data_IF_045996552119
#
_entry.id   IF_045996552119
#
_cell.length_a   1.000
_cell.length_b   1.000
_cell.length_c   1.000
_cell.angle_alpha   90.00
_cell.angle_beta   90.00
_cell.angle_gamma   90.00
#
_symmetry.space_group_name_H-M   'P 1'
#
loop_
_entity.id
_entity.type
_entity.pdbx_description
1 polymer ?
#
# COMPACT_ATOMS: atom_id res chain seq x y z
N UNK A 1 -5.16 4.80 -17.53
CA UNK A 1 -3.67 4.53 -17.57
C UNK A 1 -3.60 3.68 -16.67
N UNK A 2 -2.47 2.62 -17.19
CA UNK A 2 -2.33 1.07 -16.23
C UNK A 2 -0.90 1.96 -15.18
N UNK A 3 -0.82 2.03 -13.86
CA UNK A 3 -0.15 2.66 -13.13
C UNK A 3 1.34 2.02 -12.82
N UNK A 4 1.97 1.95 -13.86
CA UNK A 4 3.40 1.22 -14.38
C UNK A 4 3.94 2.59 -14.80
N UNK A 5 5.12 3.10 -14.26
CA UNK A 5 6.36 3.28 -14.73
C UNK A 5 6.89 3.06 -16.30
N UNK A 6 7.33 2.12 -16.05
CA UNK A 6 8.54 0.97 -17.14
C UNK A 6 7.17 0.58 -18.53
N UNK A 7 5.75 0.27 -18.22
CA UNK A 7 5.02 0.01 -19.30
C UNK A 7 4.02 1.05 -19.23
N UNK A 8 3.92 1.71 -20.51
CA UNK A 8 3.02 2.55 -21.17
C UNK A 8 1.90 1.71 -21.53
N UNK A 9 0.68 1.27 -20.82
CA UNK A 9 -0.32 0.99 -22.16
C UNK A 9 -1.80 1.11 -21.41
N UNK A 10 -3.12 0.46 -21.56
CA UNK A 10 -4.20 0.56 -20.61
C UNK A 10 -4.60 -0.92 -20.60
N UNK A 11 -5.24 -1.49 -19.11
CA UNK A 11 -5.61 -2.53 -19.51
C UNK A 11 -7.31 -2.61 -19.76
N UNK A 12 -6.99 -3.94 -20.37
CA UNK A 12 -8.68 -4.52 -20.78
C UNK A 12 -8.76 -5.62 -19.78
N UNK A 13 -10.22 -5.38 -19.17
CA UNK A 13 -10.52 -6.38 -18.71
C UNK A 13 -11.14 -7.28 -19.77
N UNK A 14 -11.10 -8.22 -19.50
CA UNK A 14 -11.65 -9.68 -19.96
C UNK A 14 -11.98 -10.65 -19.03
N UNK A 15 -14.04 -10.38 -18.97
CA UNK A 15 -14.49 -11.19 -18.41
C UNK A 15 -14.06 -12.74 -18.58
N UNK A 16 -14.30 -13.64 -17.10
CA UNK A 16 -13.81 -14.80 -17.61
C UNK A 16 -14.82 -15.48 -16.62
N UNK A 17 -14.56 -16.65 -16.22
CA UNK A 17 -15.10 -17.45 -14.88
C UNK A 17 -14.22 -17.10 -14.10
N UNK A 18 -14.10 -15.90 -13.45
CA UNK A 18 -13.56 -15.52 -12.37
C UNK A 18 -13.89 -15.40 -10.90
N UNK A 19 -13.73 -15.82 -9.75
CA UNK A 19 -14.50 -15.26 -8.61
C UNK A 19 -14.44 -14.01 -9.02
N UNK A 20 -15.85 -14.10 -7.91
CA UNK A 20 -17.03 -12.69 -8.59
C UNK A 20 -16.20 -10.85 -7.15
N UNK A 21 -15.59 -12.04 -6.17
CA UNK A 21 -15.24 -11.10 -4.85
C UNK A 21 -13.88 -10.03 -5.57
N UNK A 22 -13.99 -9.60 -6.76
CA UNK A 22 -12.93 -8.99 -7.01
C UNK A 22 -13.38 -7.83 -8.02
N UNK A 23 -15.11 -8.27 -7.99
CA UNK A 23 -15.95 -7.14 -8.93
C UNK A 23 -16.20 -6.20 -7.80
N UNK A 24 -16.88 -5.28 -8.67
CA UNK A 24 -18.24 -4.16 -7.80
C UNK A 24 -19.46 -4.83 -7.84
N UNK A 25 -19.64 -4.99 -6.26
CA UNK A 25 -21.02 -5.60 -5.73
C UNK A 25 -21.66 -4.76 -5.16
N UNK A 26 -22.65 -4.49 -5.02
CA UNK A 26 -23.39 -3.98 -3.63
C UNK A 26 -23.40 -4.06 -2.39
N UNK A 27 -22.41 -3.72 -2.00
CA UNK A 27 -22.14 -3.82 -0.53
C UNK A 27 -21.63 -2.64 -0.16
N UNK A 28 -21.52 -2.26 1.18
CA UNK A 28 -21.11 -0.92 2.07
C UNK A 28 -19.69 -1.27 1.32
N UNK A 29 -19.36 0.03 0.96
CA UNK A 29 -18.08 0.59 0.28
C UNK A 29 -17.17 1.42 0.95
N UNK A 30 -15.90 0.78 1.36
CA UNK A 30 -14.33 1.84 2.04
C UNK A 30 -14.23 2.88 0.94
N UNK A 31 -13.30 3.67 1.64
CA UNK A 31 -12.80 5.03 0.78
C UNK A 31 -11.06 4.84 0.64
N UNK A 32 -10.92 4.92 -0.70
CA UNK A 32 -9.99 5.55 -1.35
C UNK A 32 -8.99 6.54 -1.20
N UNK A 33 -8.00 7.33 -0.57
CA UNK A 33 -7.65 8.62 -0.63
C UNK A 33 -6.47 8.50 -0.96
N UNK A 34 -5.65 9.62 -1.83
CA UNK A 34 -4.49 9.79 -2.05
C UNK A 34 -3.81 10.72 -1.45
N UNK A 35 -2.82 10.78 -0.94
CA UNK A 35 -2.05 11.65 0.27
C UNK A 35 -0.44 11.61 0.20
N UNK A 36 0.08 12.72 1.05
CA UNK A 36 1.50 12.62 0.74
C UNK A 36 1.79 12.65 2.46
N UNK A 37 2.91 11.81 2.91
CA UNK A 37 4.32 11.56 3.86
C UNK A 37 5.46 12.29 3.39
N UNK A 38 5.72 12.73 4.22
CA UNK A 38 7.60 13.06 4.45
C UNK A 38 8.25 12.19 4.95
N UNK A 39 9.31 11.48 4.08
CA UNK A 39 9.89 10.65 4.28
C UNK A 39 11.56 11.43 4.91
N UNK A 40 11.42 10.97 6.24
CA UNK A 40 12.76 11.36 6.56
C UNK A 40 14.17 10.56 6.03
N UNK A 41 13.65 9.33 5.70
CA UNK A 41 15.01 8.40 4.87
C UNK A 41 15.32 8.96 3.67
N UNK A 42 14.56 9.67 2.86
CA UNK A 42 15.00 10.01 1.69
C UNK A 42 14.78 11.87 1.30
N UNK A 43 14.35 12.01 2.39
CA UNK A 43 14.03 13.78 2.77
C UNK A 43 13.22 14.68 1.48
N UNK A 44 11.82 13.82 1.19
CA UNK A 44 10.91 14.58 0.48
C UNK A 44 9.82 13.69 0.67
N UNK A 45 8.68 14.49 0.03
CA UNK A 45 7.09 13.84 0.01
C UNK A 45 7.27 12.91 -0.63
N UNK A 46 6.16 11.78 -0.18
CA UNK A 46 6.11 10.48 -1.00
C UNK A 46 4.41 10.46 -1.45
N UNK A 47 4.74 9.57 -2.03
CA UNK A 47 2.36 9.95 -2.34
C UNK A 47 2.26 8.34 -1.24
N UNK A 48 1.42 8.09 -1.17
CA UNK A 48 0.62 6.66 -0.45
C UNK A 48 -0.71 6.89 -1.01
N UNK A 49 -1.38 5.72 -1.17
CA UNK A 49 -2.41 5.47 -1.07
C UNK A 49 -3.53 4.36 -0.20
N UNK A 50 -4.44 4.85 0.46
CA UNK A 50 -4.99 3.97 1.58
C UNK A 50 -6.18 4.11 1.22
N UNK A 51 -6.50 2.59 2.06
CA UNK A 51 -7.66 2.32 2.35
C UNK A 51 -8.16 2.55 3.12
N UNK A 52 -9.55 2.76 3.79
CA UNK A 52 -10.41 2.62 4.82
C UNK A 52 -11.27 2.27 5.04
N UNK A 53 -12.23 1.03 5.63
CA UNK A 53 -13.22 0.09 5.27
C UNK A 53 -14.43 0.96 5.51
N UNK A 54 -15.77 0.57 4.97
CA UNK A 54 -16.83 1.27 5.12
C UNK A 54 -17.55 1.48 6.69
N UNK A 55 -17.95 2.39 6.92
CA UNK A 55 -18.25 3.27 8.33
C UNK A 55 -16.75 3.34 8.98
N UNK A 56 -15.48 3.51 8.46
CA UNK A 56 -14.42 3.98 9.14
C UNK A 56 -14.79 5.75 9.55
N UNK A 57 -14.44 6.20 10.66
CA UNK A 57 -14.57 7.43 11.43
C UNK A 57 -13.92 8.00 12.01
N UNK A 58 -12.84 8.99 11.18
CA UNK A 58 -11.42 9.41 11.61
C UNK A 58 -11.58 10.07 13.27
N UNK A 59 -12.51 10.65 13.53
CA UNK A 59 -13.04 11.14 14.86
C UNK A 59 -13.81 10.05 15.78
N UNK A 60 -14.10 8.79 15.58
CA UNK A 60 -14.09 7.48 16.42
C UNK A 60 -13.29 6.84 17.19
N UNK A 61 -13.83 5.93 18.37
CA UNK A 61 -12.64 5.37 18.89
C UNK A 61 -12.35 4.06 18.24
N UNK A 62 -12.89 3.46 17.64
CA UNK A 62 -12.85 2.29 16.92
C UNK A 62 -10.84 2.27 15.95
N UNK A 63 -10.24 1.04 16.25
CA UNK A 63 -9.31 1.05 15.97
C UNK A 63 -8.80 -0.60 15.18
N UNK A 64 -8.07 -0.02 13.84
CA UNK A 64 -8.17 -0.58 12.82
C UNK A 64 -6.87 -1.41 13.02
N UNK A 65 -6.60 -2.88 12.56
CA UNK A 65 -5.44 -3.47 12.07
C UNK A 65 -4.96 -2.91 10.99
N UNK A 66 -3.36 -2.68 10.38
CA UNK A 66 -3.14 -2.20 9.24
C UNK A 66 -2.40 -3.21 8.19
N UNK A 67 -2.61 -3.55 7.07
CA UNK A 67 -1.80 -4.38 6.00
C UNK A 67 -1.42 -2.45 4.77
N UNK A 68 -0.09 -3.22 5.43
CA UNK A 68 0.93 -2.66 4.17
C UNK A 68 1.11 -3.67 2.92
N UNK A 69 0.74 -2.77 1.93
CA UNK A 69 1.03 -3.75 0.58
C UNK A 69 1.55 -3.16 -0.54
N UNK A 70 2.43 -3.45 -0.64
CA UNK A 70 4.05 -2.97 -1.55
C UNK A 70 3.93 -3.48 -3.29
N UNK A 71 3.50 -2.47 -3.71
CA UNK A 71 4.21 -2.91 -5.69
C UNK A 71 5.23 -3.31 -5.46
N UNK A 72 4.92 -4.02 -7.29
CA UNK A 72 6.77 -4.38 -7.54
C UNK A 72 7.34 -3.49 -8.36
N UNK A 73 8.39 -4.19 -9.06
CA UNK A 73 9.37 -2.93 -9.67
C UNK A 73 8.30 -2.26 -10.76
N UNK A 74 8.97 -0.68 -11.19
CA UNK A 74 8.08 -0.23 -11.88
C UNK A 74 6.51 0.48 -11.62
N UNK A 75 5.86 -0.19 -11.05
CA UNK A 75 4.85 -0.32 -10.55
C UNK A 75 4.67 0.75 -9.43
N UNK A 76 3.19 1.50 -9.18
CA UNK A 76 3.18 2.62 -7.91
C UNK A 76 2.31 2.27 -7.11
N UNK A 77 1.99 3.08 -6.37
CA UNK A 77 1.18 3.29 -4.73
C UNK A 77 -0.13 3.25 -5.48
N UNK A 78 -0.61 3.65 -6.38
CA UNK A 78 -1.78 3.00 -7.29
C UNK A 78 -2.08 1.79 -7.61
N UNK A 79 -1.19 1.12 -7.58
CA UNK A 79 -1.49 -0.30 -8.58
C UNK A 79 -2.23 -1.50 -7.91
N UNK A 80 -2.24 -1.69 -6.42
CA UNK A 80 -3.29 -2.66 -5.79
C UNK A 80 -4.33 -2.23 -5.93
N UNK A 81 -4.88 -0.83 -5.85
CA UNK A 81 -5.94 -0.25 -5.79
C UNK A 81 -6.74 -0.14 -7.24
N UNK A 82 -5.80 -0.22 -8.69
CA UNK A 82 -6.95 0.18 -9.87
C UNK A 82 -6.51 -1.32 -10.68
N UNK A 83 -5.61 -2.38 -10.51
CA UNK A 83 -4.99 -3.17 -11.02
C UNK A 83 -5.28 -4.69 -10.31
N UNK A 84 -4.98 -4.49 -8.75
CA UNK A 84 -5.30 -5.25 -7.95
C UNK A 84 -6.57 -5.25 -7.43
N UNK A 85 -7.34 -4.31 -7.39
CA UNK A 85 -8.70 -3.95 -7.07
C UNK A 85 -8.90 -4.21 -5.43
N UNK A 86 -7.93 -3.92 -4.92
CA UNK A 86 -7.96 -4.60 -3.06
C UNK A 86 -9.32 -3.80 -2.40
N UNK A 87 -9.70 -2.59 -2.65
CA UNK A 87 -10.98 -2.18 -2.51
C UNK A 87 -12.06 -3.04 -2.57
N UNK A 88 -12.35 -3.54 -3.77
CA UNK A 88 -13.30 -4.13 -3.98
C UNK A 88 -13.23 -5.13 -3.20
N UNK A 89 -12.34 -6.24 -3.26
CA UNK A 89 -11.64 -7.25 -2.91
C UNK A 89 -12.54 -7.40 -1.34
N UNK A 90 -11.70 -6.29 -0.59
CA UNK A 90 -11.82 -5.87 1.12
C UNK A 90 -13.71 -5.77 0.92
N UNK A 91 -13.75 -4.76 0.48
CA UNK A 91 -15.39 -4.22 0.85
C UNK A 91 -16.19 -5.69 0.68
N UNK A 92 -16.01 -6.78 -0.29
CA UNK A 92 -16.80 -7.63 -0.58
C UNK A 92 -16.12 -8.92 0.74
N UNK A 93 -15.03 -9.15 0.80
CA UNK A 93 -15.04 -10.11 1.82
C UNK A 93 -15.23 -9.80 3.23
N UNK A 94 -15.28 -8.30 3.53
CA UNK A 94 -15.90 -7.70 4.85
C UNK A 94 -17.21 -7.83 4.81
N UNK A 95 -18.21 -7.65 3.95
CA UNK A 95 -19.76 -7.79 3.93
C UNK A 95 -19.77 -9.45 3.98
N UNK A 96 -19.09 -10.06 3.45
CA UNK A 96 -19.40 -11.56 3.82
C UNK A 96 -18.58 -12.36 5.22
N UNK A 97 -18.36 -11.18 5.87
CA UNK A 97 -18.06 -11.55 7.24
C UNK A 97 -16.33 -12.37 6.72
N UNK A 98 -15.87 -12.40 5.83
CA UNK A 98 -14.57 -12.91 5.61
C UNK A 98 -13.22 -12.91 5.81
N UNK A 99 -13.00 -11.35 6.03
CA UNK A 99 -12.30 -10.86 6.12
C UNK A 99 -12.81 -10.03 7.71
N UNK A 100 -11.25 -9.53 8.27
CA UNK A 100 -11.77 -8.26 9.46
C UNK A 100 -11.70 -6.94 8.87
N UNK A 101 -12.33 -5.85 9.27
CA UNK A 101 -12.32 -4.77 8.84
C UNK A 101 -11.18 -4.32 9.37
N UNK A 102 -9.94 -3.22 7.92
CA UNK A 102 -8.64 -2.61 8.05
C UNK A 102 -8.38 -1.83 7.41
N UNK A 103 -7.26 -1.22 7.72
CA UNK A 103 -6.59 -0.14 6.75
C UNK A 103 -5.19 -0.50 5.97
N UNK A 104 -5.64 -0.29 4.83
CA UNK A 104 -4.37 -0.91 3.88
C UNK A 104 -3.70 0.09 3.37
N UNK A 105 -2.99 0.17 3.32
CA UNK A 105 -1.73 1.30 3.10
C UNK A 105 -0.69 1.06 1.92
N UNK A 106 -0.98 1.41 0.72
CA UNK A 106 -0.16 1.32 -0.59
C UNK A 106 0.92 2.44 -0.78
N UNK A 107 1.78 2.48 -0.17
CA UNK A 107 3.25 3.57 -0.41
C UNK A 107 3.71 2.84 -1.86
N UNK A 108 3.80 4.17 -2.37
CA UNK A 108 5.11 4.32 -3.18
C UNK A 108 6.86 3.67 -2.41
N UNK A 109 7.04 2.55 -2.85
CA UNK A 109 7.88 2.13 -1.89
C UNK A 109 9.32 1.47 -3.18
N UNK A 110 9.23 2.64 -4.16
CA UNK A 110 10.51 2.41 -5.05
C UNK A 110 11.03 4.08 -5.08
N UNK A 111 11.79 4.38 -3.95
CA UNK A 111 12.29 6.13 -3.73
C UNK A 111 13.52 6.34 -5.48
N UNK A 112 14.41 5.36 -5.43
CA UNK A 112 15.56 5.47 -6.58
C UNK A 112 14.75 5.97 -7.67
N UNK A 113 13.97 6.05 -8.66
CA UNK A 113 13.64 7.25 -9.66
C UNK A 113 13.57 8.48 -9.36
N UNK A 114 12.83 8.44 -8.08
CA UNK A 114 12.42 9.86 -7.78
C UNK A 114 14.29 10.76 -7.33
N UNK A 115 14.63 9.76 -6.23
CA UNK A 115 16.27 10.25 -6.02
C UNK A 115 17.12 10.63 -6.92
N UNK A 116 17.36 9.47 -7.80
CA UNK A 116 18.31 9.89 -9.26
C UNK A 116 17.46 11.09 -10.10
N UNK A 117 16.09 11.39 -10.23
CA UNK A 117 16.05 12.56 -10.53
C UNK A 117 16.60 14.01 -9.60
N UNK A 118 16.59 13.74 -8.42
CA UNK A 118 17.43 14.93 -7.84
C UNK A 118 18.39 15.15 -7.70
N UNK A 119 19.15 13.89 -7.13
CA UNK A 119 20.68 13.71 -7.78
C UNK A 119 21.19 12.64 -8.37
N UNK A 120 22.07 12.69 -9.94
CA UNK A 120 22.40 12.08 -10.53
C UNK A 120 23.54 11.07 -9.91
N UNK A 121 24.04 11.21 -8.63
CA UNK A 121 25.43 10.28 -7.94
C UNK A 121 24.29 9.51 -7.74
N UNK A 122 23.20 8.96 -7.82
CA UNK A 122 22.69 8.26 -6.67
C UNK A 122 22.37 7.41 -7.93
N UNK A 123 22.94 6.29 -7.10
CA UNK A 123 22.87 4.57 -8.38
C UNK A 123 22.01 3.71 -7.65
N UNK A 124 21.40 2.79 -8.92
CA UNK A 124 19.55 2.38 -8.10
C UNK A 124 20.40 0.74 -7.94
N UNK A 125 20.42 0.63 -6.68
CA UNK A 125 20.51 -1.03 -6.34
C UNK A 125 19.32 -1.58 -5.81
N UNK A 126 18.82 -2.46 -7.25
CA UNK A 126 17.05 -2.99 -6.68
C UNK A 126 17.69 -3.66 -5.32
N UNK A 127 18.79 -4.18 -4.85
CA UNK A 127 18.87 -5.29 -3.98
C UNK A 127 19.19 -4.88 -2.47
N UNK A 128 19.20 -3.50 -2.80
CA UNK A 128 19.20 -2.79 -1.44
C UNK A 128 17.75 -2.84 -1.07
N UNK A 129 17.57 -3.20 0.13
CA UNK A 129 15.82 -3.26 0.88
C UNK A 129 15.96 -2.00 2.08
N UNK A 130 17.18 -1.62 2.24
CA UNK A 130 17.85 -0.93 4.01
C UNK A 130 17.29 0.28 3.68
N UNK A 131 17.31 0.88 2.64
CA UNK A 131 16.03 2.46 2.54
C UNK A 131 14.91 2.03 2.66
N UNK A 132 14.28 1.07 2.07
CA UNK A 132 12.65 1.45 2.41
C UNK A 132 12.73 0.45 3.46
N UNK A 133 13.51 -0.17 3.82
CA UNK A 133 12.64 -0.81 5.48
C UNK A 133 13.02 0.72 6.72
N UNK A 134 14.15 1.29 6.50
CA UNK A 134 14.08 2.50 6.72
C UNK A 134 12.86 4.07 7.00
N UNK A 135 12.46 3.77 5.36
CA UNK A 135 11.22 4.75 5.35
C UNK A 135 10.01 4.10 5.85
N UNK A 136 10.06 2.64 5.93
CA UNK A 136 8.80 2.30 6.73
C UNK A 136 8.62 2.18 8.22
N UNK A 137 9.66 2.09 8.61
CA UNK A 137 9.91 2.50 10.48
C UNK A 137 9.82 3.74 10.42
N UNK A 138 10.83 4.59 9.81
CA UNK A 138 10.90 6.51 10.29
C UNK A 138 9.50 7.00 9.95
N UNK A 139 9.23 6.50 8.82
CA UNK A 139 8.27 7.61 8.11
C UNK A 139 6.61 6.63 7.68
N UNK A 140 6.45 5.97 7.02
CA UNK A 140 5.33 5.26 6.92
C UNK A 140 4.52 4.80 8.12
N UNK A 141 5.14 4.27 8.76
CA UNK A 141 4.39 3.59 10.06
C UNK A 141 4.07 5.44 10.96
N UNK A 142 5.33 5.50 11.51
CA UNK A 142 4.54 6.60 12.32
C UNK A 142 3.40 7.94 12.04
N UNK A 143 3.80 8.12 10.32
CA UNK A 143 2.38 8.70 9.73
C UNK A 143 1.24 8.14 9.78
N UNK A 144 0.79 7.03 9.54
CA UNK A 144 -0.04 5.72 9.64
C UNK A 144 -0.97 6.36 11.08
N UNK A 145 -0.15 5.96 12.21
CA UNK A 145 -0.42 6.16 13.14
C UNK A 145 -1.03 7.31 14.09
N UNK A 146 -0.19 8.23 13.39
CA UNK A 146 -0.77 9.94 13.68
C UNK A 146 -1.94 10.20 13.10
N UNK A 147 -2.20 9.77 11.45
CA UNK A 147 -3.32 10.29 11.48
C UNK A 147 -4.21 9.09 11.07
N UNK A 148 -4.06 8.01 11.56
CA UNK A 148 -5.64 7.01 10.98
C UNK A 148 -5.41 6.27 12.67
N UNK A 149 -7.25 5.91 12.72
CA UNK A 149 -7.35 5.05 13.91
C UNK A 149 -7.31 3.67 14.06
N UNK A 150 -5.90 3.30 13.96
CA UNK A 150 -4.86 2.25 13.83
C UNK A 150 -4.26 1.24 15.49
N UNK A 151 -4.67 0.30 15.16
CA UNK A 151 -3.75 -0.56 15.97
C UNK A 151 -2.33 -0.53 16.31
N UNK A 152 -1.62 -0.14 17.66
CA UNK A 152 0.24 -0.08 17.73
C UNK A 152 0.72 -1.06 17.43
N UNK A 153 0.19 -2.16 17.89
CA UNK A 153 0.80 -2.80 18.57
C UNK A 153 1.34 -4.28 17.35
N UNK A 154 2.76 -4.70 17.26
CA UNK A 154 2.65 -5.82 16.26
C UNK A 154 1.64 -6.63 15.75
N UNK A 155 1.02 -7.18 16.73
CA UNK A 155 0.50 -8.12 16.65
C UNK A 155 -0.82 -7.93 15.27
N UNK A 156 -1.11 -6.21 14.72
CA UNK A 156 -2.04 -5.81 14.26
C UNK A 156 -1.59 -5.49 12.89
N UNK A 157 -0.14 -5.33 12.70
CA UNK A 157 0.11 -4.99 11.56
C UNK A 157 0.42 -6.49 10.68
N UNK A 158 0.60 -6.31 9.42
CA UNK A 158 0.75 -6.95 8.31
C UNK A 158 1.32 -6.15 7.13
N UNK A 159 2.64 -6.91 6.99
CA UNK A 159 3.06 -6.30 5.49
C UNK A 159 3.19 -7.57 4.45
N UNK A 160 2.50 -7.19 3.09
CA UNK A 160 2.52 -7.85 2.14
C UNK A 160 3.44 -7.56 0.29
N UNK A 161 3.64 -7.73 0.02
CA UNK A 161 4.47 -7.28 -1.66
C UNK A 161 4.07 -7.97 -2.55
N UNK A 162 4.61 -7.78 -4.08
CA UNK A 162 4.04 -8.60 -5.12
C UNK A 162 5.96 -8.20 -5.55
N UNK A 163 6.83 -9.17 -6.12
CA UNK A 163 7.80 -9.08 -6.97
C UNK A 163 8.79 -8.49 -5.96
N UNK A 164 9.23 -7.05 -6.64
CA UNK A 164 10.12 -6.66 -5.36
C UNK A 164 9.60 -5.79 -3.82
N UNK A 165 8.49 -5.77 -4.14
CA UNK A 165 7.52 -5.48 -2.92
C UNK A 165 7.62 -6.74 -1.83
N UNK A 166 7.26 -7.84 -2.47
CA UNK A 166 7.47 -9.28 -1.99
C UNK A 166 8.72 -9.31 -1.21
N UNK A 167 10.09 -9.01 -1.81
CA UNK A 167 11.29 -9.31 -1.17
C UNK A 167 11.74 -8.19 -0.25
N UNK A 168 10.90 -7.15 -0.21
CA UNK A 168 10.92 -5.84 0.66
C UNK A 168 10.29 -6.02 2.05
N UNK A 169 8.60 -6.52 1.67
CA UNK A 169 8.42 -7.01 2.69
C UNK A 169 9.02 -8.29 3.52
N UNK A 170 9.88 -9.39 2.79
CA UNK A 170 10.88 -10.36 3.43
C UNK A 170 11.80 -9.49 4.68
N UNK A 171 12.21 -8.46 3.79
CA UNK A 171 13.57 -7.88 4.57
C UNK A 171 12.78 -6.87 5.72
N UNK A 172 11.67 -6.13 5.44
CA UNK A 172 11.58 -5.91 6.50
C UNK A 172 10.68 -6.06 7.58
N UNK A 173 9.62 -7.41 7.05
CA UNK A 173 9.18 -8.15 8.34
C UNK A 173 9.62 -9.45 9.00
N UNK A 174 10.60 -9.48 8.61
CA UNK A 174 11.80 -10.65 8.99
C UNK A 174 12.74 -10.04 10.32
N UNK A 175 13.21 -8.74 9.52
CA UNK A 175 14.41 -7.61 10.41
C UNK A 175 13.33 -7.52 11.21
N UNK A 176 12.23 -6.81 11.74
CA UNK A 176 11.31 -5.98 12.57
C UNK A 176 9.97 -6.59 13.15
N UNK A 177 10.07 -8.03 13.88
CA UNK A 177 8.97 -8.81 14.16
C UNK A 177 8.28 -7.81 15.09
#
# INVERSE_FOLDING_TARGET
LFPNEGFKGSLADVKGPQPDWQDLQDVPHGKVSYTYYTSGAVGFDRPVCIYTPAGYDPAGEEKYPVLYLIHGMTDTYETWFKVGRVNNILDNLIAAGLAEKMIVVMPYANPYPEMMRRDRTVVYNPLDTGLTTREFMESVIPFIEANYNVRTDAGSRAIAGFSLGGRQTLACGLGNP
#
